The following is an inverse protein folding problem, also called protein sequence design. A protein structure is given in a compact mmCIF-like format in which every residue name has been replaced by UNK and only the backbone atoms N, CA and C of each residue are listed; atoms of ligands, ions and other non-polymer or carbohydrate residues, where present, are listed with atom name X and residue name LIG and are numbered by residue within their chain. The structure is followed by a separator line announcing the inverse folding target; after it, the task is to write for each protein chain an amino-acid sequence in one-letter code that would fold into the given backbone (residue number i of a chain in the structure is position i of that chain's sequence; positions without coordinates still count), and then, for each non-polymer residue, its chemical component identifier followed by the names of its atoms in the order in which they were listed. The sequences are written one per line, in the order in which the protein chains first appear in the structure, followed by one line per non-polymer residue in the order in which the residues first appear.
data_IF_403057048522
#
_entry.id   IF_403057048522
#
_cell.length_a   1.000
_cell.length_b   1.000
_cell.length_c   1.000
_cell.angle_alpha   90.00
_cell.angle_beta   90.00
_cell.angle_gamma   90.00
#
_symmetry.space_group_name_H-M   'P 1'
#
loop_
_entity.id
_entity.type
_entity.pdbx_description
1 polymer ?
#
# COMPACT_ATOMS: atom_id res chain seq x y z
N UNK A 1 -12.89 -18.70 37.55
CA UNK A 1 -12.48 -17.73 36.38
C UNK A 1 -10.74 -17.19 36.58
N UNK A 2 -10.09 -17.17 36.14
CA UNK A 2 -8.54 -16.85 36.36
C UNK A 2 -8.07 -15.68 35.86
N UNK A 3 -8.71 -15.21 34.90
CA UNK A 3 -8.82 -13.73 34.35
C UNK A 3 -9.09 -13.45 32.87
N UNK A 4 -9.15 -12.27 32.25
CA UNK A 4 -9.30 -11.88 31.30
C UNK A 4 -9.05 -11.67 30.06
N UNK A 5 -9.28 -11.77 29.05
CA UNK A 5 -8.48 -10.62 27.76
C UNK A 5 -9.11 -9.76 27.27
N UNK A 6 -9.06 -8.36 27.43
CA UNK A 6 -9.50 -7.33 27.21
C UNK A 6 -8.86 -7.30 25.22
N UNK A 7 -10.26 -7.58 24.47
CA UNK A 7 -10.05 -7.11 23.22
C UNK A 7 -10.57 -5.39 22.89
N UNK A 8 -11.32 -4.86 23.87
CA UNK A 8 -11.89 -3.21 23.81
C UNK A 8 -11.25 -2.53 22.90
N UNK A 9 -9.66 -1.90 23.39
CA UNK A 9 -9.06 -1.00 22.89
C UNK A 9 -9.33 0.21 23.99
N UNK A 10 -10.29 -0.09 24.84
CA UNK A 10 -10.24 1.08 25.86
C UNK A 10 -9.46 1.03 27.10
N UNK A 11 -8.27 1.66 27.23
CA UNK A 11 -7.70 1.59 28.14
C UNK A 11 -8.46 2.32 29.41
N UNK A 12 -9.43 2.70 29.30
CA UNK A 12 -10.10 3.77 31.07
C UNK A 12 -10.82 2.86 31.07
N UNK A 13 -11.65 1.68 30.38
CA UNK A 13 -12.15 0.00 30.86
C UNK A 13 -10.73 -0.66 31.50
N UNK A 14 -9.57 -0.81 30.73
CA UNK A 14 -8.85 -1.49 30.98
C UNK A 14 -8.09 -1.35 32.36
N UNK A 15 -7.83 -0.05 32.72
CA UNK A 15 -7.76 0.55 33.89
C UNK A 15 -7.88 0.36 34.94
N UNK A 16 -9.49 0.21 34.73
CA UNK A 16 -11.07 0.25 35.80
C UNK A 16 -10.85 -1.41 36.17
N UNK A 17 -10.45 -2.53 35.15
CA UNK A 17 -10.44 -3.34 35.24
C UNK A 17 -9.01 -4.00 36.22
N UNK A 18 -8.15 -3.15 36.17
CA UNK A 18 -6.85 -3.36 36.41
C UNK A 18 -6.88 -3.15 37.90
N UNK A 19 -7.80 -1.76 38.27
CA UNK A 19 -7.51 -1.38 39.79
C UNK A 19 -8.68 -2.51 40.79
N UNK A 20 -9.94 -3.21 39.82
CA UNK A 20 -10.72 -4.04 40.61
C UNK A 20 -10.45 -5.71 40.58
N UNK A 21 -9.10 -6.09 39.93
CA UNK A 21 -9.17 -7.69 39.63
C UNK A 21 -8.73 -7.87 41.11
N UNK A 22 -9.23 -9.08 41.53
CA UNK A 22 -8.04 -9.88 42.60
C UNK A 22 -6.95 -10.48 42.20
N UNK A 23 -6.31 -10.00 43.05
CA UNK A 23 -5.03 -10.29 43.30
C UNK A 23 -4.12 -11.30 42.14
N UNK A 24 -5.07 -12.61 42.33
CA UNK A 24 -4.37 -14.06 41.27
C UNK A 24 -5.13 -13.61 40.01
N UNK A 25 -6.17 -13.12 39.35
CA UNK A 25 -6.57 -12.70 38.45
C UNK A 25 -5.84 -11.84 37.25
N UNK A 26 -5.80 -12.72 35.74
CA UNK A 26 -4.74 -12.16 35.42
C UNK A 26 -5.25 -11.42 34.20
N UNK A 27 -4.71 -10.89 33.89
CA UNK A 27 -5.50 -9.33 32.49
C UNK A 27 -4.60 -9.76 31.71
N UNK A 28 -5.18 -9.85 30.50
CA UNK A 28 -3.82 -9.61 28.84
C UNK A 28 -4.75 -8.92 27.83
N UNK A 29 -3.68 -8.10 27.40
CA UNK A 29 -4.20 -7.35 25.94
C UNK A 29 -4.50 -8.35 24.96
N UNK A 30 -5.68 -7.84 24.47
CA UNK A 30 -5.88 -8.42 22.95
C UNK A 30 -6.29 -7.33 21.72
N UNK A 31 -5.90 -5.54 22.25
CA UNK A 31 -6.26 -5.25 21.06
C UNK A 31 -4.66 -4.43 20.71
N UNK A 32 -4.04 -4.38 19.38
CA UNK A 32 -2.97 -4.33 19.15
C UNK A 32 -2.38 -3.38 19.02
N UNK A 33 -3.02 -2.24 18.89
CA UNK A 33 -2.56 -0.56 18.46
C UNK A 33 -2.68 -0.38 20.13
N UNK A 34 -3.02 -0.82 20.99
CA UNK A 34 -2.74 0.01 22.21
C UNK A 34 -1.97 -1.45 23.39
N UNK A 35 -1.16 -2.30 22.87
CA UNK A 35 -0.30 -2.97 23.66
C UNK A 35 0.26 -2.83 24.01
N UNK A 36 1.30 -1.69 24.24
CA UNK A 36 2.48 -1.10 24.89
C UNK A 36 1.80 -0.22 26.11
N UNK A 37 0.81 1.05 25.97
CA UNK A 37 0.33 1.25 26.94
C UNK A 37 -0.57 0.62 27.72
N UNK A 38 -1.70 -0.77 27.25
CA UNK A 38 -1.78 -1.73 28.32
C UNK A 38 -0.71 -2.85 28.85
N UNK A 39 0.04 -2.98 28.91
CA UNK A 39 1.76 -4.01 29.22
C UNK A 39 1.86 -2.75 30.53
N UNK A 40 2.35 -1.46 30.11
CA UNK A 40 2.85 -0.59 31.15
C UNK A 40 1.87 0.16 32.43
N UNK A 41 0.46 -0.06 32.03
CA UNK A 41 -0.66 0.18 32.77
C UNK A 41 -0.61 -1.53 33.80
N UNK A 42 -0.10 -2.42 33.77
CA UNK A 42 -0.12 -3.66 34.22
C UNK A 42 -0.77 -4.45 33.94
N UNK A 43 -1.44 -4.88 32.42
CA UNK A 43 -1.54 -6.22 32.07
C UNK A 43 0.07 -7.22 32.56
N UNK A 44 -1.12 -8.56 32.61
CA UNK A 44 0.39 -9.86 32.47
C UNK A 44 0.75 -10.01 30.75
N UNK A 45 0.40 -9.55 29.92
CA UNK A 45 0.61 -9.98 28.98
C UNK A 45 -0.25 -9.41 27.92
N UNK A 46 -0.12 -10.17 26.85
CA UNK A 46 -1.07 -9.41 25.54
C UNK A 46 -1.03 -10.80 24.31
N UNK A 47 -2.06 -10.86 24.05
CA UNK A 47 -2.60 -11.87 23.09
C UNK A 47 -3.04 -11.39 21.70
N UNK A 48 -2.02 -11.35 20.91
CA UNK A 48 -2.44 -10.27 19.51
C UNK A 48 -2.60 -11.04 18.45
N UNK A 49 -3.70 -10.85 17.28
CA UNK A 49 -3.35 -11.19 16.42
C UNK A 49 -1.92 -11.50 14.85
N UNK A 50 -1.57 -9.82 14.98
CA UNK A 50 -0.16 -9.40 14.40
C UNK A 50 1.04 -10.21 15.28
N UNK A 51 0.69 -10.65 16.94
CA UNK A 51 2.04 -11.57 17.31
C UNK A 51 2.47 -12.53 16.16
N UNK A 52 1.29 -12.88 15.56
CA UNK A 52 1.86 -14.26 14.41
C UNK A 52 2.47 -13.76 13.18
N UNK A 53 2.86 -12.33 13.25
CA UNK A 53 3.34 -11.78 11.61
C UNK A 53 4.43 -11.21 12.41
N UNK A 54 4.64 -10.37 13.92
CA UNK A 54 5.45 -9.58 15.01
C UNK A 54 6.31 -10.02 15.92
N UNK A 55 6.37 -11.10 15.78
CA UNK A 55 6.73 -11.82 17.32
C UNK A 55 7.68 -11.30 18.37
N UNK A 56 9.13 -10.83 16.99
CA UNK A 56 9.85 -10.54 17.63
C UNK A 56 9.92 -9.15 18.40
N UNK A 57 9.28 -8.07 17.30
CA UNK A 57 8.44 -6.96 18.05
C UNK A 57 7.77 -7.05 19.45
N UNK A 58 7.06 -7.86 19.44
CA UNK A 58 6.09 -7.91 20.98
C UNK A 58 7.17 -7.93 22.15
N UNK A 59 8.46 -9.33 21.60
CA UNK A 59 8.84 -9.70 22.62
C UNK A 59 9.79 -8.47 23.51
N UNK A 60 10.60 -7.89 21.97
CA UNK A 60 11.55 -6.78 21.98
C UNK A 60 11.00 -5.81 23.13
N UNK A 61 9.51 -5.45 22.53
CA UNK A 61 8.70 -4.21 23.45
C UNK A 61 8.55 -4.93 24.62
N UNK A 62 8.35 -6.39 25.25
CA UNK A 62 8.06 -6.41 26.55
C UNK A 62 9.22 -6.59 27.14
N UNK A 63 10.66 -6.94 26.84
CA UNK A 63 11.93 -6.82 27.63
C UNK A 63 12.08 -5.36 27.72
N UNK A 64 11.55 -4.13 26.93
CA UNK A 64 12.64 -2.78 26.71
C UNK A 64 11.12 -2.11 28.18
N UNK A 65 9.92 -2.49 28.23
CA UNK A 65 9.18 -2.19 29.35
C UNK A 65 9.80 -2.88 30.46
N UNK A 66 10.51 -4.12 30.79
CA UNK A 66 10.90 -5.02 31.83
C UNK A 66 12.00 -4.30 32.55
N UNK A 67 12.85 -3.79 31.26
CA UNK A 67 14.24 -3.31 31.78
C UNK A 67 13.80 -1.43 32.21
N UNK A 68 12.69 -0.77 31.85
CA UNK A 68 12.24 0.49 32.11
C UNK A 68 12.67 1.41 30.94
N UNK A 69 13.00 0.68 29.47
CA UNK A 69 13.18 1.74 28.44
C UNK A 69 11.88 1.40 27.95
N UNK A 70 11.23 2.82 28.38
CA UNK A 70 10.18 3.21 27.58
C UNK A 70 10.51 3.22 26.03
N UNK A 71 11.43 4.54 25.88
CA UNK A 71 11.62 5.11 24.59
C UNK A 71 11.88 3.69 23.78
N UNK A 72 12.89 2.72 23.70
CA UNK A 72 12.75 1.55 22.89
C UNK A 72 11.20 0.91 22.82
N UNK A 73 10.64 0.84 23.93
CA UNK A 73 9.34 0.16 23.61
C UNK A 73 8.35 1.07 22.97
N UNK A 74 8.14 2.52 22.87
CA UNK A 74 7.41 3.37 21.85
C UNK A 74 7.93 3.85 20.64
N UNK A 75 9.49 2.96 20.26
CA UNK A 75 10.04 3.06 19.24
C UNK A 75 9.31 1.50 18.63
N UNK A 76 9.45 0.45 19.12
CA UNK A 76 8.79 -0.34 18.69
C UNK A 76 7.44 -0.75 18.66
N UNK A 77 6.19 -0.06 19.39
CA UNK A 77 4.91 0.13 18.87
C UNK A 77 4.83 0.77 17.54
N UNK A 78 5.51 1.82 17.24
CA UNK A 78 5.54 2.95 16.50
C UNK A 78 5.56 2.05 14.96
N UNK A 79 6.83 1.39 15.15
CA UNK A 79 7.19 0.95 14.20
C UNK A 79 6.63 -0.15 13.38
N UNK A 80 5.50 -0.56 13.65
CA UNK A 80 4.61 -1.51 13.38
C UNK A 80 2.80 -0.94 13.65
N UNK A 81 2.64 -0.12 14.04
CA UNK A 81 1.57 0.98 13.79
C UNK A 81 0.68 0.69 12.80
N UNK A 82 1.17 1.33 11.66
CA UNK A 82 0.49 1.48 10.16
C UNK A 82 -0.01 -0.35 9.58
N UNK A 83 0.72 -0.78 9.97
CA UNK A 83 0.10 -2.18 9.70
C UNK A 83 -0.71 -2.99 10.42
N UNK A 84 -0.14 -2.73 12.00
CA UNK A 84 -1.22 -3.53 12.75
C UNK A 84 -2.23 -2.73 12.48
N UNK A 85 -3.06 -1.59 12.77
CA UNK A 85 -4.01 -0.68 12.46
C UNK A 85 -4.79 -1.70 10.97
N UNK A 86 -4.23 -1.62 10.25
CA UNK A 86 -4.58 -2.69 8.88
C UNK A 86 -5.59 -3.74 9.02
N UNK A 87 -4.52 -4.74 10.38
CA UNK A 87 -4.59 -5.90 10.82
C UNK A 87 -6.30 -5.72 12.17
N UNK A 88 -6.42 -4.87 12.85
CA UNK A 88 -7.50 -4.52 13.40
C UNK A 88 -8.63 -4.10 12.72
N UNK A 89 -8.67 -2.82 11.43
CA UNK A 89 -9.60 -2.57 10.91
C UNK A 89 -10.49 -3.88 9.81
N UNK A 90 -9.00 -4.58 9.32
CA UNK A 90 -9.92 -5.32 8.47
C UNK A 90 -10.09 -6.82 8.11
N UNK A 91 -10.64 -6.94 9.71
CA UNK A 91 -10.45 -8.26 10.50
C UNK A 91 -9.25 -9.08 11.05
N UNK A 92 -8.73 -9.08 11.52
CA UNK A 92 -7.12 -9.83 12.14
C UNK A 92 -6.95 -11.46 11.67
N UNK A 93 -8.08 -12.02 11.12
CA UNK A 93 -7.48 -13.59 10.74
C UNK A 93 -7.78 -13.73 9.31
N UNK A 94 -8.31 -12.59 8.74
CA UNK A 94 -8.25 -12.23 7.08
C UNK A 94 -6.72 -11.82 6.70
N UNK A 95 -6.44 -10.41 7.60
CA UNK A 95 -5.10 -9.86 6.62
C UNK A 95 -4.00 -9.92 7.74
N UNK A 96 -4.17 -10.91 8.83
CA UNK A 96 -2.68 -11.66 8.98
C UNK A 96 -2.56 -12.68 8.33
N UNK A 97 -4.00 -13.27 7.84
CA UNK A 97 -3.25 -14.74 6.61
C UNK A 97 -2.91 -14.15 5.23
N UNK A 98 -2.71 -12.94 4.82
CA UNK A 98 -2.47 -12.30 3.84
C UNK A 98 -1.42 -11.78 4.02
N UNK A 99 -0.83 -11.46 5.34
CA UNK A 99 0.55 -11.03 5.26
C UNK A 99 1.27 -11.77 5.63
N UNK A 100 0.78 -13.06 5.95
CA UNK A 100 1.81 -14.64 6.48
C UNK A 100 1.88 -14.78 5.07
N UNK A 101 1.06 -15.26 4.12
CA UNK A 101 1.20 -15.39 2.75
C UNK A 101 1.97 -15.00 2.01
N UNK A 102 2.05 -13.77 1.85
CA UNK A 102 2.75 -12.62 1.27
C UNK A 102 4.22 -12.76 1.43
N UNK A 103 4.44 -13.19 3.03
CA UNK A 103 6.12 -13.71 3.68
C UNK A 103 6.34 -15.04 3.15
N UNK A 104 5.43 -15.52 2.07
CA UNK A 104 5.73 -17.03 2.01
C UNK A 104 5.92 -18.08 3.36
N UNK A 105 4.57 -17.51 4.48
CA UNK A 105 4.43 -18.63 5.02
C UNK A 105 2.48 -19.05 4.89
N UNK A 106 3.26 -20.50 4.04
CA UNK A 106 1.37 -20.60 3.70
C UNK A 106 0.87 -21.03 4.44
N UNK A 107 -0.34 -20.47 4.86
CA UNK A 107 -1.47 -20.39 5.53
C UNK A 107 -3.28 -20.57 5.04
N UNK A 108 -2.84 -21.16 3.87
CA UNK A 108 -3.83 -20.74 2.98
C UNK A 108 -5.04 -20.00 3.16
N UNK A 109 -6.32 -19.56 2.14
CA UNK A 109 -7.09 -18.98 2.56
C UNK A 109 -7.93 -18.45 4.04
N UNK A 110 -8.45 -17.57 3.99
CA UNK A 110 -9.63 -17.55 5.51
C UNK A 110 -10.99 -18.55 4.41
N UNK A 111 -11.93 -18.81 5.90
CA UNK A 111 -12.60 -19.53 5.35
C UNK A 111 -14.00 -18.66 4.86
N UNK A 112 -14.84 -18.93 4.19
CA UNK A 112 -16.41 -17.92 3.74
C UNK A 112 -17.15 -18.02 5.44
N UNK A 113 -17.47 -16.51 5.84
CA UNK A 113 -18.17 -15.38 5.03
C UNK A 113 -16.70 -14.27 4.81
N UNK A 114 -15.72 -14.58 5.60
CA UNK A 114 -14.51 -13.84 4.75
C UNK A 114 -13.94 -14.05 3.83
N UNK A 115 -14.01 -12.71 3.28
CA UNK A 115 -13.46 -12.70 1.82
C UNK A 115 -12.50 -11.36 1.20
N UNK A 116 -11.52 -11.75 0.68
CA UNK A 116 -10.97 -10.50 0.19
C UNK A 116 -11.35 -9.72 -0.57
N UNK A 117 -11.79 -8.49 -0.40
CA UNK A 117 -12.29 -8.06 -1.42
C UNK A 117 -13.71 -6.79 -0.71
N UNK A 118 -14.19 -7.77 0.51
CA UNK A 118 -15.21 -7.36 1.32
C UNK A 118 -14.81 -6.74 2.76
N UNK A 119 -14.65 -6.97 3.53
CA UNK A 119 -13.95 -6.98 4.84
C UNK A 119 -12.35 -6.38 4.71
N UNK A 120 -11.25 -6.94 3.99
CA UNK A 120 -10.24 -6.34 3.41
C UNK A 120 -10.37 -6.11 1.81
N UNK A 121 -10.61 -5.02 2.04
CA UNK A 121 -10.07 -4.18 0.58
C UNK A 121 -9.18 -4.82 -0.18
N UNK A 122 -9.47 -4.26 -1.56
CA UNK A 122 -7.75 -4.95 -2.49
C UNK A 122 -6.67 -3.36 -2.29
N UNK A 123 -7.23 -2.37 -1.59
CA UNK A 123 -6.63 -1.27 -1.72
C UNK A 123 -6.14 -1.22 -0.52
N UNK A 124 -6.27 -1.91 0.90
CA UNK A 124 -6.12 -2.67 1.88
C UNK A 124 -4.71 -3.49 1.86
N UNK A 125 -4.64 -4.44 1.13
CA UNK A 125 -4.22 -5.36 0.48
C UNK A 125 -2.44 -4.89 0.24
N UNK A 126 -3.04 -4.08 -0.88
CA UNK A 126 -1.57 -2.86 -1.49
C UNK A 126 -1.16 -2.20 -0.30
N UNK A 127 -1.60 -1.69 0.48
CA UNK A 127 -1.11 -0.99 1.33
C UNK A 127 -0.30 -1.71 2.72
N UNK A 128 -1.16 -3.12 2.94
CA UNK A 128 -0.44 -4.13 3.73
C UNK A 128 0.85 -4.87 3.31
N UNK A 129 0.96 -5.14 1.68
CA UNK A 129 2.61 -5.48 0.86
C UNK A 129 3.33 -3.87 1.14
N UNK A 130 2.77 -2.96 1.33
CA UNK A 130 3.69 -1.99 0.87
C UNK A 130 4.17 -1.68 2.21
N UNK A 131 3.47 -1.47 3.24
CA UNK A 131 4.03 -2.05 4.99
C UNK A 131 4.70 -2.87 4.86
N UNK A 132 4.54 -4.51 4.93
CA UNK A 132 5.60 -5.49 4.96
C UNK A 132 6.74 -5.20 4.23
N UNK A 133 6.91 -4.28 3.22
CA UNK A 133 8.05 -3.86 2.43
C UNK A 133 8.94 -3.63 3.26
N UNK A 134 8.39 -2.11 3.09
CA UNK A 134 9.12 -0.94 4.25
C UNK A 134 9.72 -1.90 5.57
N UNK A 135 8.91 -2.45 6.55
CA UNK A 135 9.18 -3.46 7.24
C UNK A 135 10.33 -4.73 7.22
N UNK A 136 10.49 -4.83 6.02
CA UNK A 136 11.42 -5.91 5.25
C UNK A 136 11.28 -7.18 5.40
N UNK A 137 9.84 -7.33 5.53
CA UNK A 137 9.60 -8.77 5.81
C UNK A 137 8.94 -9.83 4.44
N UNK A 138 8.95 -9.21 3.11
CA UNK A 138 8.77 -9.55 2.02
C UNK A 138 9.86 -10.19 1.33
N UNK A 139 10.34 -11.59 1.40
CA UNK A 139 11.53 -12.06 0.61
C UNK A 139 11.88 -11.46 -0.80
N UNK A 140 12.62 -10.94 -0.95
CA UNK A 140 13.23 -10.81 -2.17
C UNK A 140 14.16 -11.84 -2.20
N UNK A 141 13.68 -11.62 -4.42
CA UNK A 141 14.83 -13.16 -4.66
C UNK A 141 14.19 -13.03 -6.58
N UNK A 142 14.68 -13.45 -7.28
CA UNK A 142 14.73 -13.07 -8.82
C UNK A 142 13.37 -13.10 -9.65
N UNK A 143 13.51 -11.58 -10.22
CA UNK A 143 12.31 -11.91 -11.64
C UNK A 143 12.88 -11.65 -12.42
N UNK A 144 12.38 -12.22 -13.48
CA UNK A 144 13.09 -12.33 -15.00
C UNK A 144 11.77 -11.06 -15.89
N UNK A 145 12.25 -10.37 -16.36
CA UNK A 145 11.52 -9.39 -16.96
C UNK A 145 12.23 -9.46 -18.75
N UNK A 146 11.07 -9.75 -19.76
CA UNK A 146 11.44 -9.95 -21.15
C UNK A 146 10.68 -8.80 -21.51
N UNK A 147 11.45 -8.29 -23.11
CA UNK A 147 11.26 -7.07 -23.93
C UNK A 147 11.68 -7.25 -24.98
N UNK A 148 10.76 -8.51 -26.19
CA UNK A 148 11.01 -8.74 -27.27
C UNK A 148 12.29 -9.64 -27.13
N UNK A 149 13.45 -9.74 -27.83
CA UNK A 149 14.19 -10.61 -27.63
C UNK A 149 15.39 -10.46 -26.50
N UNK A 150 15.47 -9.26 -25.73
CA UNK A 150 15.94 -9.20 -24.82
C UNK A 150 15.27 -9.60 -23.27
N UNK A 151 16.20 -10.01 -22.48
CA UNK A 151 15.50 -10.09 -21.06
C UNK A 151 16.15 -9.66 -20.05
N UNK A 152 15.80 -9.21 -19.11
CA UNK A 152 16.76 -9.05 -17.85
C UNK A 152 15.84 -9.87 -17.01
N UNK A 153 16.99 -10.05 -15.71
CA UNK A 153 16.63 -10.76 -14.36
C UNK A 153 16.94 -9.31 -13.53
N UNK A 154 15.99 -9.14 -12.51
CA UNK A 154 16.13 -8.45 -11.39
C UNK A 154 16.25 -9.86 -9.99
N UNK A 155 17.52 -9.59 -9.44
CA UNK A 155 17.84 -10.67 -8.58
C UNK A 155 17.14 -10.23 -7.04
N UNK A 156 17.06 -9.23 -7.09
CA UNK A 156 16.49 -8.81 -5.60
C UNK A 156 15.06 -8.14 -5.54
N UNK A 157 14.52 -8.69 -6.65
CA UNK A 157 12.75 -8.05 -6.42
C UNK A 157 12.50 -8.38 -5.75
N UNK A 158 11.19 -7.30 -4.99
CA UNK A 158 10.50 -7.69 -3.58
C UNK A 158 9.29 -8.87 -3.88
N UNK A 159 9.57 -9.61 -3.50
CA UNK A 159 8.69 -11.11 -4.29
C UNK A 159 7.39 -11.62 -3.10
N UNK A 160 6.08 -10.91 -2.94
CA UNK A 160 5.09 -11.16 -2.39
C UNK A 160 4.84 -12.51 -2.85
N UNK A 161 4.73 -13.44 -2.11
CA UNK A 161 4.32 -14.69 -2.67
C UNK A 161 2.99 -14.95 -2.92
N UNK A 162 2.62 -15.29 -4.57
CA UNK A 162 1.43 -15.75 -4.94
C UNK A 162 0.51 -14.31 -5.26
N UNK A 163 1.61 -13.48 -5.68
CA UNK A 163 1.18 -12.18 -5.91
C UNK A 163 2.54 -11.79 -7.17
N UNK A 164 3.57 -11.76 -7.09
CA UNK A 164 4.62 -11.36 -8.06
C UNK A 164 4.68 -13.19 -8.69
N UNK A 165 5.08 -12.32 -10.36
CA UNK A 165 4.94 -13.63 -11.18
C UNK A 165 6.48 -13.74 -11.28
N UNK A 166 7.07 -14.94 -11.31
CA UNK A 166 8.63 -15.26 -11.43
C UNK A 166 9.26 -14.71 -12.69
N UNK A 167 8.38 -14.41 -13.78
CA UNK A 167 8.42 -14.14 -15.36
C UNK A 167 7.42 -12.72 -15.79
N UNK A 168 7.79 -11.97 -15.85
CA UNK A 168 6.90 -10.95 -17.09
C UNK A 168 7.36 -10.97 -18.21
N UNK A 169 6.27 -11.31 -18.86
CA UNK A 169 6.33 -12.13 -20.49
C UNK A 169 6.66 -10.60 -21.38
N UNK A 170 5.50 -9.54 -21.22
CA UNK A 170 5.63 -8.55 -21.81
C UNK A 170 5.68 -6.87 -21.32
N UNK A 171 6.55 -6.26 -22.04
CA UNK A 171 6.69 -4.96 -21.22
C UNK A 171 6.71 -3.98 -22.16
N UNK A 172 6.05 -4.31 -23.71
CA UNK A 172 5.76 -3.23 -24.63
C UNK A 172 4.90 -2.27 -24.27
N UNK A 173 3.97 -2.86 -23.85
CA UNK A 173 2.61 -2.14 -23.05
C UNK A 173 1.90 -2.33 -22.04
N UNK A 174 1.62 -1.74 -21.20
CA UNK A 174 1.30 -2.06 -19.50
C UNK A 174 0.36 -1.18 -18.98
N UNK A 175 -0.67 -1.85 -18.53
CA UNK A 175 -1.71 -0.41 -17.99
C UNK A 175 -1.91 -0.96 -16.71
N UNK A 176 -1.72 0.12 -15.84
CA UNK A 176 -2.44 -0.03 -14.01
C UNK A 176 -3.29 1.16 -14.10
N UNK A 177 -3.78 0.79 -12.61
CA UNK A 177 -5.14 2.02 -12.23
C UNK A 177 -5.05 1.52 -10.67
N UNK A 178 -5.07 2.71 -9.87
CA UNK A 178 -5.01 2.70 -8.29
C UNK A 178 -6.00 3.75 -8.03
N UNK A 179 -6.45 3.58 -7.37
CA UNK A 179 -7.58 4.54 -6.28
C UNK A 179 -7.27 4.73 -4.86
N UNK A 180 -6.89 5.77 -4.35
CA UNK A 180 -6.43 6.06 -3.08
C UNK A 180 -7.49 7.13 -2.44
N UNK A 181 -7.71 6.83 -1.02
CA UNK A 181 -7.74 7.81 -0.34
C UNK A 181 -9.68 8.26 -0.37
N UNK A 182 -10.16 9.34 -0.04
CA UNK A 182 -11.75 9.59 0.29
C UNK A 182 -11.95 11.02 -0.17
N UNK A 183 -13.15 11.35 -0.18
CA UNK A 183 -13.65 12.81 -0.32
C UNK A 183 -13.19 13.27 -1.74
N UNK A 184 -13.06 15.15 -1.32
CA UNK A 184 -12.13 15.66 -2.41
C UNK A 184 -10.60 15.71 -2.49
N UNK A 185 -10.06 14.80 -1.70
CA UNK A 185 -8.82 14.55 -1.95
C UNK A 185 -8.41 13.30 -2.31
N UNK A 186 -9.43 12.53 -3.16
CA UNK A 186 -9.19 11.02 -3.72
C UNK A 186 -8.18 11.45 -4.94
N UNK A 187 -7.33 10.20 -5.14
CA UNK A 187 -6.87 10.49 -5.81
C UNK A 187 -7.16 8.95 -7.01
N UNK A 188 -7.52 9.34 -8.04
CA UNK A 188 -7.21 8.21 -9.40
C UNK A 188 -6.24 8.20 -10.18
N UNK A 189 -5.58 7.34 -10.38
CA UNK A 189 -4.65 7.48 -11.10
C UNK A 189 -4.51 6.27 -12.27
N UNK A 190 -4.36 6.24 -13.46
CA UNK A 190 -4.53 5.81 -14.62
C UNK A 190 -3.20 5.59 -15.03
N UNK A 191 -2.12 4.47 -15.45
CA UNK A 191 -0.63 4.75 -16.09
C UNK A 191 -0.70 3.59 -17.07
N UNK A 192 0.22 4.06 -18.14
CA UNK A 192 1.09 3.25 -19.09
C UNK A 192 2.50 3.21 -18.76
N UNK A 193 3.09 2.08 -18.49
CA UNK A 193 4.54 1.82 -18.86
C UNK A 193 4.77 0.94 -19.59
N UNK A 194 5.61 1.45 -20.73
CA UNK A 194 5.93 0.13 -21.61
C UNK A 194 7.60 0.53 -22.29
N UNK A 195 7.64 -0.04 -22.96
CA UNK A 195 9.19 0.50 -24.10
C UNK A 195 9.19 1.37 -24.40
N UNK A 196 10.80 2.11 -24.26
CA UNK A 196 10.81 3.24 -25.03
C UNK A 196 10.97 3.24 -26.33
N UNK A 197 11.41 2.20 -27.41
CA UNK A 197 11.55 1.68 -28.74
C UNK A 197 9.98 1.39 -28.73
N UNK A 198 8.90 1.48 -28.16
CA UNK A 198 7.64 1.55 -28.78
C UNK A 198 6.26 2.10 -28.74
N UNK A 199 5.43 1.93 -28.90
CA UNK A 199 4.37 2.61 -28.61
C UNK A 199 4.33 3.65 -27.66
N UNK A 200 4.95 3.75 -26.70
CA UNK A 200 4.98 4.55 -25.59
C UNK A 200 5.92 5.91 -26.26
N UNK A 201 6.43 5.81 -27.63
CA UNK A 201 7.27 6.91 -28.16
C UNK A 201 6.35 8.46 -28.68
N UNK A 202 5.42 7.69 -29.34
CA UNK A 202 4.09 8.85 -29.40
C UNK A 202 3.17 9.36 -28.48
N UNK A 203 3.57 9.13 -27.08
CA UNK A 203 3.18 9.72 -25.43
C UNK A 203 4.31 10.68 -25.47
N UNK A 204 5.53 10.17 -25.73
CA UNK A 204 6.76 11.60 -25.53
C UNK A 204 6.17 12.60 -26.74
N UNK A 205 6.03 12.65 -28.17
CA UNK A 205 5.86 13.23 -29.08
C UNK A 205 4.53 14.47 -28.90
N UNK A 206 3.82 14.02 -28.82
CA UNK A 206 2.49 14.58 -28.07
C UNK A 206 2.66 15.28 -26.50
N UNK A 207 3.73 14.98 -25.99
CA UNK A 207 3.77 15.74 -24.50
C UNK A 207 4.03 17.04 -24.43
N UNK A 208 3.36 18.04 -24.11
CA UNK A 208 3.21 19.49 -23.88
C UNK A 208 2.77 19.94 -25.48
N UNK A 209 2.37 19.18 -26.51
CA UNK A 209 1.38 19.67 -27.48
C UNK A 209 -0.30 20.40 -26.96
N UNK A 210 -0.54 21.36 -27.25
CA UNK A 210 -1.61 22.15 -26.89
C UNK A 210 -2.85 21.64 -28.32
N UNK A 211 -3.66 20.50 -27.87
CA UNK A 211 -4.99 20.05 -28.35
C UNK A 211 -6.16 20.70 -27.97
N UNK A 212 -6.81 21.46 -28.99
CA UNK A 212 -7.90 22.10 -28.80
C UNK A 212 -8.91 21.44 -27.53
N UNK A 213 -9.31 22.14 -26.52
CA UNK A 213 -10.12 21.50 -25.72
C UNK A 213 -9.61 19.97 -24.62
N UNK A 214 -8.70 20.13 -24.53
CA UNK A 214 -8.01 19.39 -23.58
C UNK A 214 -6.18 20.24 -22.99
N UNK A 215 -6.21 19.96 -21.70
CA UNK A 215 -5.10 19.95 -20.72
C UNK A 215 -3.93 20.03 -21.43
N UNK A 216 -2.68 20.42 -21.31
CA UNK A 216 -1.64 20.31 -22.02
C UNK A 216 -0.87 19.19 -21.16
N UNK A 217 -0.44 17.59 -21.31
CA UNK A 217 0.43 17.18 -20.67
C UNK A 217 2.00 17.58 -20.49
N UNK A 218 2.49 17.16 -20.00
CA UNK A 218 4.09 17.62 -19.94
C UNK A 218 4.52 16.36 -19.43
N UNK A 219 6.68 16.41 -19.70
CA UNK A 219 7.82 15.42 -19.07
C UNK A 219 7.65 16.00 -17.76
N UNK A 220 7.51 15.23 -16.69
CA UNK A 220 8.56 15.46 -15.48
C UNK A 220 9.64 15.84 -16.05
N UNK A 221 10.38 16.75 -15.39
CA UNK A 221 11.60 16.86 -15.35
C UNK A 221 12.73 16.36 -13.90
N UNK A 222 14.10 16.23 -14.70
CA UNK A 222 14.61 15.65 -13.16
C UNK A 222 13.79 14.33 -12.88
N UNK A 223 13.72 13.27 -13.56
CA UNK A 223 13.77 12.30 -13.42
C UNK A 223 14.33 10.81 -14.23
N UNK A 224 14.84 9.88 -13.88
CA UNK A 224 16.06 8.55 -14.51
C UNK A 224 14.41 7.96 -15.62
N UNK A 225 13.21 7.74 -14.92
CA UNK A 225 12.81 7.11 -15.48
C UNK A 225 11.65 8.21 -16.55
N UNK A 226 11.50 8.37 -18.30
CA UNK A 226 11.01 9.10 -18.58
C UNK A 226 9.39 9.42 -18.37
N UNK A 227 9.01 10.20 -17.70
CA UNK A 227 8.01 10.19 -16.84
C UNK A 227 6.73 11.23 -17.27
N UNK A 228 5.70 11.02 -18.44
CA UNK A 228 4.77 12.20 -18.90
C UNK A 228 3.38 12.30 -17.64
N UNK A 229 3.02 12.91 -17.17
CA UNK A 229 2.14 13.97 -16.74
C UNK A 229 0.83 14.21 -17.12
N UNK A 230 -0.33 13.66 -16.97
CA UNK A 230 -1.46 14.63 -17.49
C UNK A 230 -2.45 14.62 -16.46
N UNK A 231 -3.45 15.62 -16.51
CA UNK A 231 -4.60 15.89 -15.95
C UNK A 231 -5.60 15.45 -16.67
N UNK A 232 -6.65 14.55 -15.92
CA UNK A 232 -7.92 14.29 -16.37
C UNK A 232 -9.38 15.05 -16.24
N UNK A 233 -8.55 16.20 -15.14
CA UNK A 233 -10.41 16.87 -15.39
C UNK A 233 -9.87 18.46 -15.67
N UNK A 234 -10.95 19.40 -15.77
CA UNK A 234 -10.65 20.69 -16.45
C UNK A 234 -10.48 21.61 -15.37
N UNK A 235 -9.00 22.23 -15.40
CA UNK A 235 -8.84 23.03 -14.50
C UNK A 235 -9.90 24.27 -14.56
N UNK A 236 -10.35 24.42 -12.97
CA UNK A 236 -11.40 25.56 -12.78
C UNK A 236 -10.88 26.62 -12.50
N UNK A 237 -9.86 26.59 -11.52
CA UNK A 237 -8.97 27.88 -10.67
C UNK A 237 -8.12 28.05 -11.02
N UNK A 238 -7.31 29.04 -10.07
CA UNK A 238 -5.57 29.04 -10.05
C UNK A 238 -5.65 28.61 -8.78
N UNK A 239 -6.34 28.20 -7.80
CA UNK A 239 -5.99 26.73 -6.56
C UNK A 239 -6.22 25.43 -7.30
N UNK A 240 -7.05 25.22 -8.18
CA UNK A 240 -7.13 23.89 -8.63
C UNK A 240 -5.74 23.76 -9.16
N UNK A 241 -5.52 24.55 -10.35
CA UNK A 241 -4.10 24.38 -11.05
C UNK A 241 -3.24 24.36 -10.54
N UNK A 242 -2.75 25.04 -9.01
CA UNK A 242 -1.85 24.72 -8.19
C UNK A 242 -1.40 23.37 -7.33
N UNK A 243 -2.91 22.75 -7.20
CA UNK A 243 -3.40 20.88 -6.60
C UNK A 243 -2.88 20.01 -7.45
N UNK A 244 -2.83 20.63 -8.93
CA UNK A 244 -2.42 19.69 -9.65
C UNK A 244 -1.34 19.58 -10.01
N UNK A 245 -0.71 20.27 -10.89
CA UNK A 245 0.25 20.63 -11.51
C UNK A 245 1.98 20.87 -10.56
N UNK A 246 1.83 21.57 -9.21
CA UNK A 246 2.31 21.76 -7.92
C UNK A 246 2.72 20.34 -7.25
N UNK A 247 1.16 20.14 -6.42
CA UNK A 247 1.40 18.94 -5.65
C UNK A 247 1.27 17.93 -6.15
N UNK A 248 -0.13 17.15 -6.92
CA UNK A 248 -0.01 16.05 -7.79
C UNK A 248 1.13 15.68 -8.59
N UNK A 249 1.52 16.45 -9.45
CA UNK A 249 2.57 16.16 -10.11
C UNK A 249 3.78 16.10 -9.37
N UNK A 250 4.17 16.73 -8.08
CA UNK A 250 5.30 16.52 -7.54
C UNK A 250 5.08 15.23 -6.26
N UNK A 251 4.24 14.60 -6.44
CA UNK A 251 3.74 13.27 -5.76
C UNK A 251 3.55 12.22 -6.86
N UNK A 252 3.76 12.33 -7.84
CA UNK A 252 4.08 11.84 -9.03
C UNK A 252 5.61 11.30 -9.27
N UNK A 253 6.22 12.31 -9.10
CA UNK A 253 7.96 12.24 -9.31
C UNK A 253 8.12 11.72 -7.90
N UNK A 254 7.66 12.05 -6.75
CA UNK A 254 8.35 11.56 -5.54
C UNK A 254 7.97 9.74 -5.68
N UNK A 255 6.78 9.66 -6.18
CA UNK A 255 6.25 8.37 -6.36
C UNK A 255 6.79 7.27 -7.21
N UNK A 256 7.46 7.99 -8.29
CA UNK A 256 8.35 7.04 -9.45
C UNK A 256 9.79 6.67 -8.99
N UNK A 257 10.24 8.00 -7.93
CA UNK A 257 11.69 8.13 -7.37
C UNK A 257 11.52 6.86 -6.87
N UNK A 258 10.89 6.61 -5.55
CA UNK A 258 10.69 5.63 -4.54
C UNK A 258 10.18 4.49 -5.12
N UNK A 259 9.83 4.17 -6.35
CA UNK A 259 9.45 2.75 -6.77
C UNK A 259 10.78 2.13 -7.50
N UNK A 260 11.46 3.15 -7.75
CA UNK A 260 12.65 2.76 -8.41
C UNK A 260 13.92 2.28 -7.30
N UNK A 261 13.86 3.19 -6.01
CA UNK A 261 14.45 3.01 -5.10
C UNK A 261 14.42 1.69 -4.57
N UNK A 262 12.66 1.58 -4.13
CA UNK A 262 12.48 0.37 -3.54
C UNK A 262 12.40 -1.16 -4.26
N UNK A 263 13.07 -0.84 -5.77
CA UNK A 263 13.60 -1.92 -6.90
C UNK A 263 12.39 -2.81 -7.08
N UNK A 264 11.17 -2.08 -7.60
CA UNK A 264 10.00 -2.50 -8.12
C UNK A 264 10.00 -1.97 -9.27
N UNK A 265 10.45 -1.09 -10.13
CA UNK A 265 10.94 -1.01 -11.26
C UNK A 265 12.71 -0.44 -11.23
N UNK A 266 12.96 -2.16 -11.39
CA UNK A 266 14.62 -2.21 -11.55
C UNK A 266 15.00 -1.60 -12.42
N UNK A 267 16.66 -0.85 -11.81
CA UNK A 267 17.30 0.10 -11.99
C UNK A 267 17.87 -0.24 -14.06
N UNK A 268 18.01 -1.51 -14.22
CA UNK A 268 18.17 -1.83 -15.51
C UNK A 268 17.15 -1.56 -16.45
N UNK A 269 15.91 -1.63 -16.00
CA UNK A 269 14.77 -1.19 -16.94
C UNK A 269 14.60 0.27 -17.12
N UNK A 270 15.30 1.11 -16.15
CA UNK A 270 14.77 2.65 -15.91
C UNK A 270 15.19 3.50 -17.68
N UNK A 271 16.09 2.85 -18.51
CA UNK A 271 16.37 3.49 -19.58
C UNK A 271 15.65 3.03 -20.45
N UNK A 272 15.03 1.81 -20.68
CA UNK A 272 14.43 1.62 -21.54
C UNK A 272 12.85 1.39 -21.56
N UNK A 273 12.49 2.09 -20.46
CA UNK A 273 10.93 2.39 -20.21
C UNK A 273 10.69 3.95 -20.32
N UNK A 274 9.16 4.34 -21.01
CA UNK A 274 8.61 5.21 -20.48
C UNK A 274 7.05 5.26 -19.57
N UNK A 275 6.91 6.09 -18.68
CA UNK A 275 5.90 5.98 -18.17
C UNK A 275 4.91 7.29 -18.68
N UNK A 276 3.54 7.20 -19.02
CA UNK A 276 2.37 8.11 -18.69
C UNK A 276 1.27 7.87 -17.42
N UNK A 277 1.41 9.47 -17.25
CA UNK A 277 0.56 9.41 -15.57
C UNK A 277 -0.82 9.94 -15.86
N UNK A 278 -1.88 9.52 -16.16
CA UNK A 278 -2.79 10.45 -15.85
C UNK A 278 -3.69 10.81 -14.44
N UNK A 279 -3.79 11.50 -13.97
CA UNK A 279 -4.26 12.04 -12.41
C UNK A 279 -5.66 12.64 -12.31
N UNK A 280 -6.19 12.82 -11.73
CA UNK A 280 -7.43 12.99 -11.09
C UNK A 280 -7.14 13.78 -10.28
N UNK A 281 -7.79 15.11 -10.15
CA UNK A 281 -7.33 15.93 -8.68
C UNK A 281 -8.96 16.37 -8.54
N UNK A 282 -9.66 16.51 -7.68
CA UNK A 282 -11.24 16.71 -7.54
C UNK A 282 -11.21 18.46 -7.54
N UNK A 283 -11.93 18.99 -8.80
CA UNK A 283 -11.46 20.69 -8.38
C UNK A 283 -12.28 21.76 -7.07
N UNK A 284 -12.67 20.93 -5.93
CA UNK A 284 -12.50 21.10 -4.63
C UNK A 284 -11.76 21.10 -3.80
N UNK A 285 -10.55 20.19 -3.94
CA UNK A 285 -9.64 19.52 -3.19
C UNK A 285 -8.60 21.07 -2.39
N UNK A 286 -8.58 20.99 -1.32
CA UNK A 286 -8.70 21.76 -0.41
C UNK A 286 -7.25 21.48 0.54
N UNK A 287 -6.86 20.18 0.50
CA UNK A 287 -6.05 19.84 1.27
C UNK A 287 -4.21 19.78 0.73
N UNK A 288 -3.85 20.07 0.25
CA UNK A 288 -2.15 19.50 -0.65
C UNK A 288 -1.90 18.74 0.02
N UNK A 289 -1.11 18.05 1.59
CA UNK A 289 -0.76 17.31 2.21
C UNK A 289 -1.22 15.96 1.84
N UNK A 290 -2.61 15.78 1.35
CA UNK A 290 -3.74 15.11 1.73
C UNK A 290 -3.36 14.69 -0.13
N UNK A 291 -3.72 15.67 -0.84
CA UNK A 291 -3.45 15.34 -2.68
C UNK A 291 -2.12 14.61 -2.19
N UNK A 292 -0.89 15.30 -2.31
CA UNK A 292 0.27 14.90 -2.19
C UNK A 292 0.63 13.41 -2.02
N UNK A 293 0.27 13.02 -0.56
CA UNK A 293 0.10 11.53 -0.03
C UNK A 293 -0.70 10.62 -1.21
N UNK A 294 -2.06 10.88 -1.07
CA UNK A 294 -3.34 9.84 -1.85
C UNK A 294 -2.68 9.88 -3.32
N UNK A 295 -1.97 10.64 -4.49
CA UNK A 295 -1.40 10.83 -5.36
C UNK A 295 0.28 9.87 -5.39
N UNK A 296 0.40 9.99 -4.53
CA UNK A 296 1.54 9.36 -4.25
C UNK A 296 1.57 7.93 -4.13
N UNK A 297 0.63 7.60 -3.02
CA UNK A 297 -0.22 6.33 -3.12
C UNK A 297 -0.25 5.00 -4.06
N UNK A 298 -1.00 5.80 -5.03
CA UNK A 298 -2.01 5.46 -5.98
C UNK A 298 -1.29 5.15 -7.03
N UNK A 299 -0.21 6.34 -7.50
CA UNK A 299 0.67 5.80 -8.86
C UNK A 299 2.11 4.34 -8.14
N UNK A 300 1.86 4.80 -7.12
CA UNK A 300 2.74 3.28 -6.67
C UNK A 300 2.05 2.22 -6.72
N UNK A 301 0.74 1.79 -6.27
CA UNK A 301 0.16 1.19 -6.61
C UNK A 301 -0.25 0.53 -8.47
N UNK A 302 -0.59 1.71 -8.79
CA UNK A 302 -0.69 1.43 -10.20
C UNK A 302 0.49 1.41 -10.78
N UNK A 303 1.60 1.64 -10.59
CA UNK A 303 3.19 1.36 -11.13
C UNK A 303 2.96 -0.58 -10.80
N UNK A 304 2.77 -0.99 -9.75
CA UNK A 304 3.16 -2.31 -9.51
C UNK A 304 2.27 -3.16 -10.14
N UNK A 305 0.84 -2.19 -10.30
CA UNK A 305 -0.03 -3.34 -11.02
C UNK A 305 0.27 -3.75 -12.43
N UNK A 306 0.86 -2.28 -12.68
CA UNK A 306 1.18 -2.76 -14.06
C UNK A 306 2.20 -4.05 -14.77
N UNK A 307 3.50 -3.29 -13.92
CA UNK A 307 4.95 -4.25 -13.80
C UNK A 307 4.37 -5.49 -13.53
N UNK A 308 3.66 -5.99 -13.01
CA UNK A 308 3.75 -7.25 -12.54
C UNK A 308 2.37 -8.19 -12.94
N UNK A 309 1.67 -7.29 -14.03
CA UNK A 309 -0.01 -7.76 -14.22
C UNK A 309 -1.06 -8.19 -13.95
N UNK A 310 -0.93 -7.38 -13.01
CA UNK A 310 -2.00 -6.78 -12.50
C UNK A 310 -3.06 -6.07 -12.26
N UNK A 311 -4.48 -6.26 -12.24
CA UNK A 311 -4.95 -7.68 -12.20
C UNK A 311 -5.06 -8.60 -12.78
N UNK A 312 -5.09 -9.63 -13.05
CA UNK A 312 -5.24 -10.38 -13.85
C UNK A 312 -6.55 -11.09 -14.64
N UNK A 313 -6.93 -11.52 -15.82
CA UNK A 313 -7.93 -11.74 -16.11
C UNK A 313 -9.03 -12.58 -15.35
N UNK A 314 -7.91 -13.64 -14.62
CA UNK A 314 -8.89 -14.52 -13.81
C UNK A 314 -9.11 -13.20 -12.42
N UNK A 315 -8.39 -12.77 -12.00
CA UNK A 315 -8.49 -12.15 -10.75
C UNK A 315 -9.64 -11.14 -10.72
N UNK A 316 -10.08 -10.46 -12.31
CA UNK A 316 -10.89 -9.82 -12.35
C UNK A 316 -11.97 -10.80 -12.36
N UNK A 317 -12.29 -12.08 -13.12
CA UNK A 317 -13.47 -12.53 -13.31
C UNK A 317 -13.65 -12.86 -12.07
N UNK A 318 -12.69 -13.38 -10.73
CA UNK A 318 -12.79 -14.12 -9.60
C UNK A 318 -13.60 -12.91 -8.73
N UNK A 319 -13.23 -11.66 -8.85
CA UNK A 319 -13.58 -10.56 -7.79
C UNK A 319 -15.04 -9.73 -8.31
N UNK A 320 -15.13 -9.94 -9.42
CA UNK A 320 -16.54 -9.16 -10.10
C UNK A 320 -17.71 -9.02 -9.45
N UNK A 321 -18.26 -9.86 -8.43
CA UNK A 321 -19.10 -10.04 -7.86
C UNK A 321 -19.59 -9.60 -6.82
N UNK A 322 -18.08 -9.19 -5.90
CA UNK A 322 -17.53 -8.56 -5.12
C UNK A 322 -17.11 -7.34 -5.14
N UNK A 323 -17.24 -7.00 -6.55
CA UNK A 323 -16.53 -5.26 -7.20
C UNK A 323 -17.66 -4.20 -6.54
N UNK A 324 -17.28 -2.94 -6.00
CA UNK A 324 -18.35 -2.35 -5.70
C UNK A 324 -17.59 -0.88 -6.46
N UNK A 325 -18.30 -0.53 -7.64
CA UNK A 325 -18.04 1.02 -7.69
C UNK A 325 -19.11 2.22 -7.14
N UNK A 326 -18.05 3.25 -6.57
CA UNK A 326 -18.48 4.46 -5.98
C UNK A 326 -19.56 5.10 -6.34
N UNK A 327 -19.70 4.75 -7.51
CA UNK A 327 -20.93 5.31 -8.41
C UNK A 327 -22.35 4.30 -9.36
N UNK A 328 -21.95 3.01 -9.32
CA UNK A 328 -23.05 2.40 -9.16
C UNK A 328 -23.91 2.04 -8.58
N UNK A 329 -25.19 2.22 -8.65
CA UNK A 329 -26.71 1.27 -8.12
C UNK A 329 -26.28 0.08 -7.26
N UNK A 330 -25.26 -0.18 -6.36
CA UNK A 330 -25.11 -2.36 -6.07
C UNK A 330 -26.31 -2.31 -5.21
N UNK A 331 -27.79 -2.63 -4.83
CA UNK A 331 -28.61 -3.10 -3.92
C UNK A 331 -28.28 -4.03 -3.23
#
# INVERSE_FOLDING_TARGET
IIGLKDSSGDLINLTTILVRRPDNFQVVIGHDEVALPALAAGCNGAILASANVFPDRYIKMQTALANGDLKEAMLVQRSIQKTVRIFVNQGGGLAIKAALNMMGINVGNARPPLLIGDLLGYGDLDELRACLEDLQMIPRGPVKFKMGKRSIEAEEYPKAFGMVPDVVEDLTLLHGEALFGANTEVAHVDIVLGIRDGPMSEALVDAGKIIEGTHPSNVIKDLELTTVFAPTVTITSEKHKKMVYEVAQKAVADAVKRTITDMIIPHELVPDLILAVNVFVHPSAANPKRVHLNNFIAVRHAIRRAIEGRQSVSEIIARKDSARHPFAYNP
#
